data_IF_087401791097
#
_entry.id   IF_087401791097
#
_cell.length_a   1.000
_cell.length_b   1.000
_cell.length_c   1.000
_cell.angle_alpha   90.00
_cell.angle_beta   90.00
_cell.angle_gamma   90.00
#
_symmetry.space_group_name_H-M   'P 1'
#
loop_
_entity.id
_entity.type
_entity.pdbx_description
1 polymer ?
#
# COMPACT_ATOMS: atom_id res chain seq x y z
N UNK A 1 19.73 -14.84 -12.46
CA UNK A 1 19.77 -13.21 -12.57
C UNK A 1 20.68 -12.79 -11.06
N UNK A 2 21.87 -12.29 -10.64
CA UNK A 2 22.49 -12.07 -9.93
C UNK A 2 22.32 -11.48 -9.28
N UNK A 3 21.50 -10.76 -7.64
CA UNK A 3 20.96 -9.89 -7.45
C UNK A 3 22.09 -9.52 -5.79
N UNK A 4 22.27 -8.22 -5.31
CA UNK A 4 22.42 -7.26 -4.23
C UNK A 4 21.50 -6.88 -3.54
N UNK A 5 21.31 -7.32 -2.01
CA UNK A 5 20.70 -6.85 -1.15
C UNK A 5 20.90 -5.39 -0.76
N UNK A 6 20.37 -4.48 -0.98
CA UNK A 6 20.38 -3.26 0.02
C UNK A 6 19.29 -3.09 0.90
N UNK A 7 20.29 -2.90 2.57
CA UNK A 7 19.81 -2.97 3.41
C UNK A 7 19.34 -1.73 3.89
N UNK A 8 17.90 -1.39 3.78
CA UNK A 8 17.65 0.37 4.45
C UNK A 8 16.88 0.54 5.93
N UNK A 9 17.45 -0.74 6.50
CA UNK A 9 17.44 -0.88 8.14
C UNK A 9 18.91 -0.16 8.63
N UNK A 10 20.13 -0.69 7.99
CA UNK A 10 21.34 0.00 8.63
C UNK A 10 21.78 0.02 7.54
N UNK A 11 21.82 1.42 6.57
CA UNK A 11 22.77 1.85 5.38
C UNK A 11 22.81 3.22 5.49
N UNK A 12 23.63 3.49 4.50
CA UNK A 12 24.06 5.10 4.24
C UNK A 12 24.71 5.21 2.91
N UNK A 13 24.13 6.02 2.03
CA UNK A 13 24.62 6.28 0.69
C UNK A 13 25.48 7.70 0.81
N UNK A 14 25.84 7.83 -0.42
CA UNK A 14 26.38 9.43 -1.29
C UNK A 14 26.29 9.50 -2.17
N UNK A 15 25.40 10.64 -2.20
CA UNK A 15 25.38 11.69 -3.48
C UNK A 15 26.50 11.46 -4.90
N UNK A 16 27.48 11.26 -4.20
CA UNK A 16 28.67 11.11 -5.51
C UNK A 16 28.87 9.95 -5.95
N UNK A 17 28.42 9.06 -6.15
CA UNK A 17 28.89 7.60 -5.74
C UNK A 17 27.83 7.19 -6.77
N UNK A 18 27.97 6.65 -8.11
CA UNK A 18 27.27 5.79 -9.28
C UNK A 18 26.15 5.27 -8.55
N UNK A 19 25.35 4.77 -9.58
CA UNK A 19 24.37 3.63 -9.11
C UNK A 19 25.36 2.10 -9.06
N UNK A 20 24.92 1.52 -8.04
CA UNK A 20 25.88 -0.03 -8.40
C UNK A 20 25.24 -0.91 -9.27
N UNK A 21 24.14 -0.41 -9.82
CA UNK A 21 23.34 -1.25 -10.35
C UNK A 21 22.23 -0.30 -11.44
N UNK A 22 21.86 -0.65 -12.71
CA UNK A 22 21.11 0.00 -13.70
C UNK A 22 19.65 -0.44 -13.07
N UNK A 23 18.98 -1.29 -12.66
CA UNK A 23 18.03 -1.34 -12.56
C UNK A 23 18.31 -2.18 -10.47
N UNK A 24 16.53 -1.19 -9.88
CA UNK A 24 16.85 -1.51 -8.68
C UNK A 24 15.23 -1.74 -8.21
N UNK A 25 14.96 -2.78 -7.35
CA UNK A 25 13.81 -3.29 -7.16
C UNK A 25 12.98 -2.76 -5.95
N UNK A 26 12.36 -2.33 -5.27
CA UNK A 26 12.27 -1.34 -3.99
C UNK A 26 11.09 -2.69 -3.67
N UNK A 27 11.47 -2.99 -2.47
CA UNK A 27 10.86 -4.16 -1.25
C UNK A 27 10.45 -3.24 0.03
N UNK A 28 11.33 -2.06 0.00
CA UNK A 28 10.72 -0.95 1.48
C UNK A 28 9.35 -0.99 1.58
N UNK A 29 8.67 -1.34 3.00
CA UNK A 29 7.40 -1.26 3.18
C UNK A 29 6.87 -0.22 4.18
N UNK A 30 5.79 0.11 3.76
CA UNK A 30 5.27 1.51 4.84
C UNK A 30 5.01 0.79 6.52
N UNK A 31 4.72 -0.62 6.58
CA UNK A 31 4.89 -0.89 7.71
C UNK A 31 6.26 -1.51 8.96
N UNK A 32 7.31 -0.92 7.97
CA UNK A 32 8.35 -1.00 8.86
C UNK A 32 8.77 -0.50 10.02
N UNK A 33 7.85 0.47 10.55
CA UNK A 33 8.08 1.85 11.66
C UNK A 33 7.47 0.39 12.31
N UNK A 34 6.32 -0.31 12.42
CA UNK A 34 5.92 -1.08 13.49
C UNK A 34 6.50 -2.63 14.08
N UNK A 35 7.88 -2.64 13.18
CA UNK A 35 8.74 -3.31 13.55
C UNK A 35 10.01 -2.83 14.07
N UNK A 36 9.66 -1.51 14.52
CA UNK A 36 10.72 -0.80 15.50
C UNK A 36 11.88 -0.13 14.12
N UNK A 37 11.47 -0.47 13.49
CA UNK A 37 12.62 0.54 11.56
C UNK A 37 11.69 1.65 10.88
N UNK A 38 11.87 2.75 11.90
CA UNK A 38 10.82 4.09 11.71
C UNK A 38 11.91 4.88 10.63
N UNK A 39 13.57 4.52 10.90
CA UNK A 39 13.92 5.76 10.12
C UNK A 39 14.57 4.30 8.78
N UNK A 40 13.75 3.20 8.66
CA UNK A 40 14.47 2.68 7.15
C UNK A 40 13.32 3.58 6.37
N UNK A 41 12.09 3.92 6.54
CA UNK A 41 10.99 4.71 5.60
C UNK A 41 11.84 5.81 4.49
N UNK A 42 12.07 6.85 5.83
CA UNK A 42 12.68 7.82 5.41
C UNK A 42 14.02 7.42 4.07
N UNK A 43 14.95 6.92 4.66
CA UNK A 43 16.15 6.79 3.93
C UNK A 43 15.87 6.06 2.95
N UNK A 44 14.81 4.95 2.71
CA UNK A 44 14.50 4.51 1.53
C UNK A 44 14.00 5.20 0.51
N UNK A 45 13.12 6.20 0.99
CA UNK A 45 12.58 7.17 -0.10
C UNK A 45 13.99 7.84 -0.35
N UNK A 46 14.66 8.72 0.24
CA UNK A 46 15.70 9.54 -0.29
C UNK A 46 16.68 8.87 -0.90
N UNK A 47 17.24 7.36 -0.96
CA UNK A 47 17.63 6.85 -1.74
C UNK A 47 17.21 6.68 -2.96
N UNK A 48 15.85 5.82 -3.35
CA UNK A 48 15.25 5.67 -4.41
C UNK A 48 15.10 7.02 -5.24
N UNK A 49 15.26 8.29 -4.61
CA UNK A 49 14.92 9.60 -5.03
C UNK A 49 16.41 10.11 -6.17
N UNK A 50 17.57 9.26 -5.05
CA UNK A 50 18.70 9.61 -5.71
C UNK A 50 19.05 8.69 -7.01
N UNK A 51 18.54 8.06 -6.29
CA UNK A 51 18.96 6.54 -7.38
C UNK A 51 18.09 7.19 -9.19
N UNK A 52 16.82 7.72 -9.03
CA UNK A 52 16.28 8.15 -9.98
C UNK A 52 17.36 9.39 -10.75
N UNK A 53 17.48 10.21 -9.79
CA UNK A 53 17.89 11.45 -9.87
C UNK A 53 19.78 10.86 -11.07
N UNK A 54 20.05 9.61 -10.18
CA UNK A 54 21.59 9.18 -11.09
C UNK A 54 21.05 8.58 -12.56
N UNK A 55 20.30 8.68 -12.81
CA UNK A 55 19.41 7.47 -13.82
C UNK A 55 19.44 6.10 -13.81
N UNK A 56 19.32 5.71 -12.51
CA UNK A 56 18.82 3.92 -12.58
C UNK A 56 17.46 3.99 -12.90
N UNK A 57 17.19 3.04 -13.31
CA UNK A 57 15.79 2.50 -13.27
C UNK A 57 15.31 1.66 -11.72
N UNK A 58 14.44 2.43 -11.72
CA UNK A 58 13.53 1.89 -10.13
C UNK A 58 11.85 1.11 -10.44
N UNK A 59 12.52 0.12 -10.20
CA UNK A 59 10.61 -0.25 -9.71
C UNK A 59 10.24 -0.11 -8.76
N UNK A 60 8.70 0.58 -8.80
CA UNK A 60 7.94 0.91 -7.95
C UNK A 60 9.04 2.24 -7.14
N UNK A 61 9.60 3.81 -7.78
CA UNK A 61 10.30 4.07 -7.75
C UNK A 61 9.79 5.05 -6.90
N UNK A 62 10.35 6.55 -6.54
CA UNK A 62 10.30 7.40 -5.43
C UNK A 62 9.21 7.58 -5.27
N UNK A 63 8.53 7.93 -6.40
CA UNK A 63 6.75 9.12 -6.64
C UNK A 63 5.81 7.96 -5.86
N UNK A 64 6.18 6.33 -6.45
CA UNK A 64 5.06 5.31 -6.30
C UNK A 64 4.98 5.24 -4.35
N UNK A 65 6.50 5.02 -4.14
CA UNK A 65 6.60 4.29 -2.71
C UNK A 65 5.99 5.85 -1.66
N UNK A 66 5.73 7.09 -2.33
CA UNK A 66 5.64 8.50 -1.62
C UNK A 66 4.43 8.28 -1.77
N UNK A 67 3.62 7.81 -2.72
CA UNK A 67 1.92 7.81 -3.09
C UNK A 67 1.51 6.41 -1.89
N UNK A 68 2.12 5.50 -1.34
CA UNK A 68 2.03 4.13 -0.67
C UNK A 68 2.21 4.49 1.21
N UNK A 69 2.79 5.53 1.02
CA UNK A 69 3.41 6.40 2.23
C UNK A 69 1.99 7.34 2.62
N UNK A 70 1.30 7.56 1.82
CA UNK A 70 0.26 8.64 1.93
C UNK A 70 -1.07 7.52 1.71
N UNK A 71 -1.84 7.66 2.48
CA UNK A 71 -3.50 7.38 2.32
C UNK A 71 -3.85 8.50 1.82
N UNK A 72 -3.57 9.65 2.70
CA UNK A 72 -4.68 10.93 2.12
C UNK A 72 -4.20 11.46 0.80
N UNK A 73 -3.05 10.89 -0.14
CA UNK A 73 -2.30 11.10 -1.29
C UNK A 73 -3.54 10.40 -2.43
N UNK A 74 -3.19 8.95 -1.85
CA UNK A 74 -3.87 7.84 -2.46
C UNK A 74 -5.34 8.20 -3.00
N UNK A 75 -6.24 8.27 -1.19
CA UNK A 75 -7.53 9.47 -1.75
C UNK A 75 -8.13 10.03 -2.96
N UNK A 76 -6.92 11.08 -2.34
CA UNK A 76 -7.20 12.35 -3.44
C UNK A 76 -7.23 11.85 -4.73
N UNK A 77 -5.86 11.24 -5.01
CA UNK A 77 -5.83 10.81 -6.35
C UNK A 77 -7.07 9.57 -6.81
N UNK A 78 -7.32 9.00 -6.35
CA UNK A 78 -8.96 8.22 -6.61
C UNK A 78 -9.33 9.05 -6.75
N UNK A 79 -10.15 10.48 -6.16
CA UNK A 79 -11.41 11.50 -6.32
C UNK A 79 -10.89 11.88 -7.70
N UNK A 80 -9.74 12.36 -7.64
CA UNK A 80 -9.36 13.05 -9.40
C UNK A 80 -9.42 12.27 -10.76
N UNK A 81 -9.68 10.58 -9.78
CA UNK A 81 -9.52 10.06 -11.84
C UNK A 81 -11.12 9.38 -11.64
N UNK A 82 -12.01 10.23 -10.63
CA UNK A 82 -13.34 10.00 -10.58
C UNK A 82 -14.04 8.65 -10.26
N UNK A 83 -12.64 7.79 -8.95
CA UNK A 83 -13.24 6.40 -8.68
C UNK A 83 -14.06 6.29 -7.61
N UNK A 84 -14.46 5.80 -7.40
CA UNK A 84 -15.46 5.72 -5.81
C UNK A 84 -14.42 5.87 -4.60
N UNK A 85 -13.80 6.18 -3.90
CA UNK A 85 -13.29 6.07 -2.42
C UNK A 85 -13.52 6.59 -1.36
N UNK A 86 -13.46 6.28 0.06
CA UNK A 86 -13.94 6.81 1.02
C UNK A 86 -14.08 7.75 1.02
N UNK A 87 -15.17 8.96 1.79
CA UNK A 87 -14.70 10.25 2.46
C UNK A 87 -13.63 10.47 3.08
N UNK A 88 -12.61 11.29 3.52
CA UNK A 88 -11.66 11.17 4.26
C UNK A 88 -11.62 12.57 4.56
N UNK A 89 -10.92 12.75 5.76
CA UNK A 89 -10.17 14.63 6.29
C UNK A 89 -8.89 14.37 6.75
N UNK A 90 -7.95 14.38 6.56
CA UNK A 90 -6.28 14.63 6.80
C UNK A 90 -6.00 15.63 7.88
N UNK A 91 -5.59 15.25 9.06
CA UNK A 91 -5.15 16.48 9.96
C UNK A 91 -4.00 15.73 10.72
N UNK A 92 -3.35 17.00 11.41
CA UNK A 92 -2.00 16.94 12.42
C UNK A 92 -2.50 17.40 13.94
N UNK A 93 -3.51 17.71 13.79
CA UNK A 93 -4.20 18.29 15.11
C UNK A 93 -5.24 18.11 15.17
N UNK A 94 -5.83 17.15 16.81
CA UNK A 94 -7.52 16.71 16.70
C UNK A 94 -8.15 17.90 16.72
N UNK A 95 -7.66 19.24 17.46
CA UNK A 95 -8.42 20.34 17.67
C UNK A 95 -8.95 20.92 15.96
N UNK A 96 -8.54 20.99 15.03
CA UNK A 96 -8.78 21.15 13.92
C UNK A 96 -9.59 20.75 12.99
N UNK A 97 -10.24 19.61 13.52
CA UNK A 97 -11.09 18.86 13.19
C UNK A 97 -12.62 19.61 13.51
N UNK A 98 -12.93 20.08 14.39
CA UNK A 98 -14.06 20.42 14.85
C UNK A 98 -14.65 21.28 13.50
N UNK A 99 -14.59 21.98 12.68
CA UNK A 99 -14.60 22.81 11.81
C UNK A 99 -14.73 22.01 10.41
N UNK A 100 -14.25 20.86 10.20
CA UNK A 100 -14.25 19.95 9.06
C UNK A 100 -15.30 18.67 9.09
N UNK A 101 -15.58 18.24 10.53
CA UNK A 101 -16.09 16.87 10.12
C UNK A 101 -17.98 16.68 10.12
N UNK A 102 -18.45 18.31 9.15
CA UNK A 102 -19.69 18.13 9.37
C UNK A 102 -20.17 17.80 8.37
N UNK A 103 -19.38 16.83 6.99
CA UNK A 103 -19.69 16.04 6.46
C UNK A 103 -19.64 14.55 6.58
N UNK A 104 -18.91 14.36 7.60
CA UNK A 104 -18.78 12.74 7.74
C UNK A 104 -19.96 12.19 8.73
N UNK A 105 -19.69 10.71 8.12
CA UNK A 105 -21.08 10.08 9.24
C UNK A 105 -20.27 9.12 9.63
N UNK A 106 -20.59 8.91 11.48
CA UNK A 106 -20.19 8.45 12.51
C UNK A 106 -21.03 6.96 12.08
N UNK A 107 -20.40 6.02 12.86
CA UNK A 107 -19.09 5.55 12.89
C UNK A 107 -18.22 5.91 11.84
N UNK A 108 -16.57 6.12 12.33
CA UNK A 108 -15.45 6.64 11.52
C UNK A 108 -14.40 5.95 11.09
N UNK A 109 -13.48 5.74 10.80
CA UNK A 109 -12.25 5.02 10.91
C UNK A 109 -10.80 6.02 11.31
N UNK A 110 -10.60 6.07 12.09
CA UNK A 110 -9.26 6.89 12.34
C UNK A 110 -8.06 5.81 12.39
N UNK A 111 -7.28 6.52 11.37
CA UNK A 111 -5.89 5.83 10.75
C UNK A 111 -5.18 6.82 10.65
N UNK A 112 -3.55 6.01 10.97
CA UNK A 112 -2.33 6.90 10.25
C UNK A 112 -2.31 7.17 9.03
N UNK A 113 -1.77 7.97 8.39
CA UNK A 113 -1.61 8.05 7.10
C UNK A 113 -0.45 7.11 6.54
N UNK A 114 0.55 6.95 7.06
CA UNK A 114 1.67 6.19 6.52
C UNK A 114 1.01 5.28 7.51
N UNK A 115 0.22 4.42 7.33
CA UNK A 115 -0.47 2.94 7.45
C UNK A 115 0.55 1.87 6.72
N UNK A 116 -0.15 0.78 7.45
CA UNK A 116 0.87 -0.49 6.87
C UNK A 116 -0.18 -1.56 7.37
N UNK A 117 -0.51 -3.00 7.00
CA UNK A 117 -1.21 -4.30 7.19
C UNK A 117 -2.19 -3.60 8.22
N UNK A 118 -2.87 -2.47 7.88
CA UNK A 118 -4.17 -2.11 9.13
C UNK A 118 -3.74 -1.87 9.88
N UNK A 119 -2.42 -1.76 10.50
CA UNK A 119 -2.22 -1.35 12.47
C UNK A 119 -3.05 0.00 12.71
N UNK A 120 -2.70 0.12 13.34
CA UNK A 120 -3.32 1.41 14.19
C UNK A 120 -4.52 2.19 14.09
N UNK A 121 -5.55 1.42 13.17
CA UNK A 121 -6.53 1.45 12.81
C UNK A 121 -7.80 1.29 14.00
N UNK A 122 -8.61 2.28 14.19
CA UNK A 122 -9.95 2.32 15.17
C UNK A 122 -11.02 2.69 14.75
N UNK A 123 -12.25 1.98 15.34
CA UNK A 123 -13.05 2.76 14.24
C UNK A 123 -13.91 3.81 16.25
N UNK A 124 -14.29 4.89 15.43
CA UNK A 124 -14.38 6.05 16.69
C UNK A 124 -16.04 6.42 16.25
N UNK A 125 -16.93 6.47 17.31
CA UNK A 125 -18.08 7.00 17.21
C UNK A 125 -18.37 8.47 17.12
N UNK A 126 -17.30 9.35 17.80
CA UNK A 126 -17.59 10.89 17.95
C UNK A 126 -16.21 11.49 17.60
N UNK A 127 -16.45 12.77 17.50
CA UNK A 127 -15.45 13.81 17.52
C UNK A 127 -15.00 13.58 19.37
N UNK A 128 -15.62 14.16 19.80
CA UNK A 128 -14.94 13.71 21.66
C UNK A 128 -14.49 12.69 21.97
N UNK A 129 -14.01 11.15 21.16
CA UNK A 129 -13.24 10.03 21.43
C UNK A 129 -12.56 10.08 20.72
N UNK A 130 -12.26 11.08 19.79
CA UNK A 130 -11.21 11.25 18.87
C UNK A 130 -9.97 12.16 19.80
N UNK A 131 -10.63 13.61 20.30
CA UNK A 131 -10.13 13.83 21.00
C UNK A 131 -9.47 13.53 22.29
N UNK A 132 -10.13 12.63 22.76
CA UNK A 132 -10.00 11.58 23.84
C UNK A 132 -8.36 10.87 23.37
N UNK A 133 -8.32 9.53 22.53
CA UNK A 133 -7.70 9.15 22.41
C UNK A 133 -6.29 10.14 22.03
N UNK A 134 -6.43 11.24 21.40
CA UNK A 134 -5.09 11.80 21.15
C UNK A 134 -4.65 12.11 22.18
N UNK A 135 -5.69 13.13 23.33
CA UNK A 135 -4.98 13.44 24.90
C UNK A 135 -4.44 12.48 25.45
N UNK A 136 -4.61 11.08 25.61
CA UNK A 136 -4.47 9.69 26.66
C UNK A 136 -3.03 9.51 25.30
N UNK A 137 -2.40 9.39 24.59
CA UNK A 137 -1.12 8.86 23.95
C UNK A 137 -0.83 10.26 23.17
N UNK A 138 0.22 11.08 23.42
CA UNK A 138 0.52 12.39 23.04
C UNK A 138 1.99 10.92 21.94
N UNK A 139 2.09 9.84 22.18
CA UNK A 139 3.32 8.91 20.92
C UNK A 139 2.70 8.45 20.30
N UNK A 140 1.13 9.01 19.79
CA UNK A 140 0.27 8.49 19.19
C UNK A 140 0.45 8.85 17.51
N UNK A 141 1.16 10.27 17.21
CA UNK A 141 1.40 10.85 15.96
C UNK A 141 2.52 10.25 15.07
N UNK A 142 3.20 9.27 15.51
CA UNK A 142 4.29 8.45 15.09
C UNK A 142 3.30 7.38 14.33
N UNK A 143 4.35 7.21 13.42
CA UNK A 143 5.28 7.81 12.39
C UNK A 143 5.58 8.99 11.69
N UNK A 144 4.68 9.25 10.87
CA UNK A 144 4.63 11.02 10.24
C UNK A 144 3.64 11.80 10.76
N UNK A 145 3.16 11.89 11.81
CA UNK A 145 2.56 12.85 12.37
C UNK A 145 1.19 13.12 11.69
N UNK A 146 0.50 12.95 11.20
CA UNK A 146 -0.90 12.83 10.46
C UNK A 146 -1.38 11.62 10.34
N UNK A 147 -2.85 11.73 10.37
CA UNK A 147 -3.77 10.87 10.83
C UNK A 147 -5.61 11.44 10.00
N UNK A 148 -5.80 10.36 9.52
CA UNK A 148 -7.06 10.41 8.77
C UNK A 148 -8.41 10.24 9.24
N UNK A 149 -9.48 10.84 9.28
CA UNK A 149 -11.09 10.34 10.24
C UNK A 149 -11.31 9.65 8.13
N UNK A 150 -11.80 8.80 8.59
CA UNK A 150 -12.16 8.03 7.28
C UNK A 150 -13.91 7.92 7.24
N UNK A 151 -14.59 7.81 6.45
CA UNK A 151 -15.93 7.32 6.71
C UNK A 151 -15.78 5.36 6.63
N UNK A 152 -16.52 5.37 7.48
CA UNK A 152 -16.82 4.04 7.76
C UNK A 152 -17.95 3.04 6.87
N UNK A 153 -17.45 2.57 5.75
CA UNK A 153 -18.48 1.69 4.71
C UNK A 153 -18.92 0.39 5.37
N UNK A 154 -19.65 0.18 5.84
CA UNK A 154 -20.34 -1.23 5.51
C UNK A 154 -20.46 -1.97 4.60
N UNK A 155 -19.55 -3.15 4.83
CA UNK A 155 -19.55 -4.70 3.79
C UNK A 155 -19.81 -5.76 4.54
N UNK A 156 -20.12 -6.73 3.82
CA UNK A 156 -20.33 -7.95 4.48
C UNK A 156 -18.99 -8.78 4.53
N UNK A 157 -18.58 -9.11 6.01
CA UNK A 157 -17.38 -9.75 6.27
C UNK A 157 -17.26 -10.90 5.85
N UNK A 158 -18.39 -11.78 5.32
CA UNK A 158 -18.21 -12.65 5.25
C UNK A 158 -17.46 -12.92 3.63
N UNK A 159 -17.31 -11.97 2.95
CA UNK A 159 -17.13 -11.84 1.16
C UNK A 159 -15.94 -11.03 1.43
N UNK A 160 -15.17 -10.41 2.75
CA UNK A 160 -13.95 -9.91 2.92
C UNK A 160 -13.70 -8.77 1.80
N UNK A 161 -12.39 -8.23 1.59
CA UNK A 161 -12.15 -7.13 0.52
C UNK A 161 -11.42 -7.97 -0.83
N UNK A 162 -11.53 -7.46 -1.78
CA UNK A 162 -10.74 -7.66 -2.67
C UNK A 162 -9.61 -6.88 -3.17
N UNK A 163 -8.63 -7.76 -3.34
CA UNK A 163 -7.21 -7.28 -3.67
C UNK A 163 -6.54 -7.70 -5.29
N UNK A 164 -6.51 -6.76 -5.48
CA UNK A 164 -6.00 -7.54 -7.45
C UNK A 164 -4.41 -6.97 -6.90
N UNK A 165 -3.99 -8.13 -7.51
CA UNK A 165 -2.43 -7.75 -7.66
C UNK A 165 -1.90 -7.63 -8.88
N UNK A 166 -1.35 -6.62 -9.34
CA UNK A 166 -0.18 -6.04 -10.71
C UNK A 166 1.22 -6.66 -11.34
N UNK A 167 1.61 -6.50 -12.32
CA UNK A 167 2.45 -6.79 -12.10
C UNK A 167 2.60 -6.44 -13.79
N UNK A 168 3.56 -5.24 -13.94
CA UNK A 168 4.19 -4.66 -15.49
C UNK A 168 2.83 -4.00 -15.78
N UNK A 169 2.03 -3.17 -15.20
CA UNK A 169 0.30 -2.82 -15.82
C UNK A 169 -0.48 -3.73 -16.13
N UNK A 170 -0.23 -4.88 -16.35
CA UNK A 170 -1.03 -5.96 -16.13
C UNK A 170 -1.79 -6.73 -14.70
N UNK A 171 -2.87 -7.29 -14.91
CA UNK A 171 -2.98 -8.02 -13.56
C UNK A 171 -2.91 -9.18 -13.68
N UNK A 172 -2.19 -9.45 -12.56
CA UNK A 172 -1.41 -10.98 -12.33
C UNK A 172 -2.53 -11.77 -11.76
N UNK A 173 -3.17 -11.49 -10.88
CA UNK A 173 -4.53 -12.47 -10.22
C UNK A 173 -5.28 -11.55 -9.15
N UNK A 174 -6.15 -12.07 -8.78
CA UNK A 174 -7.12 -11.47 -7.63
C UNK A 174 -7.25 -12.29 -6.34
N UNK A 175 -7.39 -11.93 -5.63
CA UNK A 175 -7.88 -12.72 -3.91
C UNK A 175 -9.11 -11.87 -3.41
N UNK A 176 -10.09 -12.77 -2.72
CA UNK A 176 -10.42 -12.11 -1.67
C UNK A 176 -9.74 -12.40 -0.64
N UNK A 177 -9.85 -11.55 0.70
CA UNK A 177 -9.37 -11.12 1.94
C UNK A 177 -10.27 -11.11 2.66
N UNK A 178 -10.18 -12.51 3.95
CA UNK A 178 -11.24 -12.48 5.22
C UNK A 178 -10.37 -12.23 6.11
N UNK A 179 -10.86 -11.22 6.91
CA UNK A 179 -10.04 -10.68 7.85
C UNK A 179 -10.88 -10.83 9.39
N UNK A 180 -12.40 -11.44 9.33
CA UNK A 180 -12.78 -11.94 10.53
C UNK A 180 -13.21 -10.18 11.62
N UNK A 181 -13.52 -9.39 10.71
CA UNK A 181 -13.47 -7.87 11.12
C UNK A 181 -12.48 -7.12 11.86
N UNK A 182 -11.28 -8.08 11.41
CA UNK A 182 -9.71 -7.29 11.92
C UNK A 182 -9.20 -6.13 11.05
N UNK A 183 -8.81 -5.17 11.15
CA UNK A 183 -8.63 -4.37 10.16
C UNK A 183 -6.68 -4.64 9.95
N UNK A 184 -6.35 -5.58 10.58
CA UNK A 184 -4.79 -5.92 10.52
C UNK A 184 -4.92 -7.15 9.48
N UNK A 185 -4.53 -6.91 8.23
CA UNK A 185 -4.46 -8.04 7.46
C UNK A 185 -3.42 -8.87 7.15
N UNK A 186 -2.07 -8.47 8.49
CA UNK A 186 -0.93 -9.01 8.62
C UNK A 186 -0.49 -10.43 9.14
N UNK A 187 -0.89 -11.12 8.30
CA UNK A 187 -0.82 -12.89 9.21
C UNK A 187 0.38 -13.07 9.90
N UNK A 188 1.41 -12.22 9.60
CA UNK A 188 2.87 -12.71 10.35
C UNK A 188 2.48 -12.26 12.24
N UNK A 189 3.14 -13.08 12.76
CA UNK A 189 2.75 -12.61 14.75
C UNK A 189 3.49 -11.49 14.85
N UNK A 190 4.92 -11.10 14.08
CA UNK A 190 5.76 -9.75 13.98
C UNK A 190 4.78 -8.79 14.16
N UNK A 191 3.62 -8.45 13.37
CA UNK A 191 2.72 -7.60 13.09
C UNK A 191 1.30 -7.70 14.31
N UNK A 192 1.73 -8.65 14.56
CA UNK A 192 0.30 -9.28 15.63
C UNK A 192 1.09 -9.87 17.14
N UNK A 193 1.82 -9.21 18.07
CA UNK A 193 2.19 -9.51 18.77
C UNK A 193 1.43 -9.87 19.69
N UNK A 194 1.07 -11.12 20.73
CA UNK A 194 0.11 -11.76 21.28
C UNK A 194 -0.03 -11.02 22.81
N UNK A 195 0.65 -10.08 23.20
CA UNK A 195 0.82 -9.18 24.56
C UNK A 195 0.17 -7.60 23.86
N UNK A 196 -1.13 -7.19 23.94
CA UNK A 196 -2.15 -6.53 23.79
C UNK A 196 -2.05 -5.18 24.03
N UNK A 197 -0.27 -4.55 24.07
CA UNK A 197 0.13 -3.37 24.13
C UNK A 197 -0.18 -2.29 23.49
N UNK A 198 -0.60 -2.61 22.45
CA UNK A 198 -0.89 -1.22 21.41
C UNK A 198 -2.06 -0.55 21.73
N UNK A 199 -2.34 0.57 22.75
CA UNK A 199 -3.32 1.11 23.36
C UNK A 199 -4.77 1.63 22.33
N UNK A 200 -3.93 1.49 20.81
CA UNK A 200 -5.28 2.19 19.73
C UNK A 200 -5.52 0.34 18.99
N UNK A 201 -4.93 -0.51 19.02
CA UNK A 201 -5.55 -2.38 18.35
C UNK A 201 -5.96 -2.86 19.26
N UNK A 202 -7.18 -1.67 20.33
CA UNK A 202 -8.13 -2.56 21.26
C UNK A 202 -9.24 -3.45 20.26
N UNK A 203 -9.17 -4.21 19.96
CA UNK A 203 -9.76 -4.99 19.68
C UNK A 203 -11.36 -5.18 20.14
N UNK A 204 -12.55 -5.10 19.78
CA UNK A 204 -13.80 -5.50 20.86
C UNK A 204 -13.21 -7.23 21.06
N UNK A 205 -13.74 -7.03 22.07
CA UNK A 205 -13.78 -8.02 23.13
C UNK A 205 -14.00 -9.73 22.47
N UNK A 206 -14.87 -9.82 20.99
CA UNK A 206 -15.52 -10.67 20.64
C UNK A 206 -14.39 -10.91 19.49
N UNK A 207 -13.51 -10.33 19.36
CA UNK A 207 -12.45 -11.02 18.08
C UNK A 207 -11.40 -11.60 18.87
N UNK A 208 -11.45 -11.53 20.24
CA UNK A 208 -10.17 -12.70 20.97
C UNK A 208 -10.73 -14.30 20.67
N UNK A 209 -9.90 -14.69 19.82
CA UNK A 209 -10.27 -16.13 18.67
C UNK A 209 -10.91 -16.18 17.55
N UNK A 210 -10.73 -15.39 17.08
CA UNK A 210 -11.15 -15.24 15.39
C UNK A 210 -9.75 -15.88 14.95
N UNK A 211 -10.52 -16.76 13.61
CA UNK A 211 -9.17 -16.87 12.85
C UNK A 211 -8.49 -16.26 12.34
N UNK A 212 -7.52 -16.76 11.66
CA UNK A 212 -6.59 -15.80 11.31
C UNK A 212 -7.15 -15.35 9.69
N UNK A 213 -6.07 -14.05 9.10
CA UNK A 213 -6.27 -13.92 8.04
C UNK A 213 -6.59 -14.53 7.01
N UNK A 214 -7.42 -15.05 6.23
CA UNK A 214 -7.48 -15.69 4.97
C UNK A 214 -7.45 -15.31 3.57
N UNK A 215 -6.63 -16.16 2.71
CA UNK A 215 -6.49 -15.72 1.45
C UNK A 215 -7.53 -16.79 0.76
N UNK A 216 -8.32 -16.12 -0.57
CA UNK A 216 -9.62 -17.08 -1.28
C UNK A 216 -8.88 -16.41 -3.01
N UNK A 217 -9.00 -17.31 -3.76
CA UNK A 217 -8.87 -16.93 -5.16
C UNK A 217 -9.67 -16.39 -5.52
N UNK A 218 -9.56 -15.11 -6.20
CA UNK A 218 -11.13 -14.65 -7.05
C UNK A 218 -10.83 -14.65 -8.77
N UNK A 219 -11.24 -15.65 -9.25
CA UNK A 219 -11.30 -15.88 -10.77
C UNK A 219 -12.34 -15.44 -11.73
N UNK A 220 -13.22 -14.86 -11.02
CA UNK A 220 -14.23 -14.11 -11.70
C UNK A 220 -14.47 -12.87 -11.48
N UNK A 221 -13.66 -11.97 -11.20
CA UNK A 221 -12.72 -10.24 -11.02
C UNK A 221 -13.80 -9.60 -12.28
N UNK A 222 -14.47 -8.95 -11.54
CA UNK A 222 -15.71 -8.02 -12.87
C UNK A 222 -14.74 -7.08 -13.70
N UNK A 223 -14.97 -7.34 -15.17
CA UNK A 223 -14.08 -6.51 -16.17
C UNK A 223 -13.60 -5.28 -15.87
N UNK A 224 -15.02 -4.23 -15.30
CA UNK A 224 -14.63 -2.84 -14.96
C UNK A 224 -13.78 -2.53 -13.47
N UNK A 225 -13.88 -3.46 -12.86
CA UNK A 225 -13.12 -3.76 -11.67
C UNK A 225 -11.69 -3.83 -12.13
N UNK A 226 -11.25 -4.57 -12.53
CA UNK A 226 -10.08 -4.73 -13.51
C UNK A 226 -9.79 -3.29 -14.18
N UNK A 227 -10.59 -2.96 -15.61
CA UNK A 227 -10.84 -2.01 -16.05
C UNK A 227 -9.97 -0.59 -15.05
N UNK A 228 -11.64 -0.60 -13.88
CA UNK A 228 -10.75 0.24 -12.84
C UNK A 228 -9.29 0.55 -12.17
N UNK A 229 -8.65 -0.24 -11.95
CA UNK A 229 -7.82 -0.94 -10.68
C UNK A 229 -6.65 -0.15 -12.47
N UNK A 230 -6.83 -1.46 -13.33
CA UNK A 230 -5.71 -0.61 -14.72
C UNK A 230 -5.46 0.88 -14.87
N UNK A 231 -6.15 1.72 -14.70
CA UNK A 231 -6.41 3.33 -14.76
C UNK A 231 -5.84 3.33 -13.01
N UNK A 232 -6.07 3.23 -12.05
CA UNK A 232 -5.25 3.15 -10.83
C UNK A 232 -3.52 2.86 -10.95
N UNK A 233 -2.78 1.94 -11.37
CA UNK A 233 -2.15 1.52 -11.64
C UNK A 233 -1.18 2.04 -12.41
N UNK A 234 -2.22 3.09 -14.00
CA UNK A 234 -1.07 3.46 -14.84
C UNK A 234 -1.05 5.11 -14.30
N UNK A 235 -2.05 5.35 -13.24
CA UNK A 235 -1.74 7.04 -12.85
C UNK A 235 -0.64 7.08 -11.40
N UNK A 236 -0.64 6.13 -10.87
CA UNK A 236 0.28 5.64 -10.13
C UNK A 236 1.62 4.97 -10.54
N UNK A 237 1.92 4.67 -11.67
CA UNK A 237 3.10 4.37 -12.22
C UNK A 237 3.08 3.25 -11.55
N UNK A 238 2.71 2.36 -11.19
CA UNK A 238 2.63 1.02 -10.03
C UNK A 238 3.30 0.10 -11.23
N UNK A 239 4.82 -0.52 -10.55
CA UNK A 239 5.16 -1.35 -11.37
C UNK A 239 4.91 -2.54 -11.19
N UNK A 240 4.93 -3.43 -9.76
CA UNK A 240 4.43 -3.95 -9.18
C UNK A 240 3.63 -4.06 -8.19
N UNK A 241 2.80 -4.29 -7.43
CA UNK A 241 2.07 -4.28 -6.07
C UNK A 241 0.39 -4.73 -6.31
N UNK A 242 -0.46 -3.92 -5.50
CA UNK A 242 -2.09 -4.92 -5.49
C UNK A 242 -2.60 -3.16 -5.28
N UNK A 243 -4.05 -3.19 -6.01
CA UNK A 243 -4.82 -2.60 -5.28
C UNK A 243 -6.15 -3.09 -4.76
N UNK A 244 -6.50 -2.30 -3.79
CA UNK A 244 -7.58 -3.36 -2.79
C UNK A 244 -8.97 -2.31 -2.90
N UNK A 245 -10.15 -3.01 -3.10
CA UNK A 245 -11.41 -2.41 -2.81
C UNK A 245 -12.12 -3.08 -2.42
N UNK A 246 -13.37 -2.46 -1.69
CA UNK A 246 -14.45 -3.51 -0.69
C UNK A 246 -15.49 -2.95 -1.98
N UNK A 247 -16.47 -4.50 -1.69
CA UNK A 247 -17.90 -4.39 -1.79
C UNK A 247 -18.90 -3.96 -0.68
N UNK A 248 -19.45 -2.76 -0.80
CA UNK A 248 -20.30 -2.47 -0.30
C UNK A 248 -21.54 -3.07 -0.09
N UNK A 249 -22.44 -2.90 0.39
CA UNK A 249 -24.25 -3.68 0.72
C UNK A 249 -24.94 -2.75 -0.40
N UNK A 250 -24.95 -1.82 -0.35
CA UNK A 250 -25.63 -1.04 -1.53
C UNK A 250 -25.12 -1.46 -2.98
N UNK A 251 -24.13 -2.16 -3.12
CA UNK A 251 -23.52 -2.92 -4.69
C UNK A 251 -22.39 -2.04 -4.92
N UNK A 252 -22.00 -0.95 -4.28
CA UNK A 252 -20.64 -0.54 -5.33
C UNK A 252 -19.49 -0.91 -4.93
N UNK A 253 -18.27 -0.43 -5.56
CA UNK A 253 -16.88 -0.78 -5.03
C UNK A 253 -16.18 0.17 -4.95
N UNK A 254 -15.78 0.26 -3.70
CA UNK A 254 -15.03 1.58 -3.12
C UNK A 254 -13.49 1.24 -2.99
N UNK A 255 -12.58 1.60 -3.70
CA UNK A 255 -11.14 1.65 -3.63
C UNK A 255 -10.92 2.41 -2.83
N UNK A 256 -9.60 2.03 -2.04
CA UNK A 256 -9.13 2.69 -0.68
C UNK A 256 -7.49 2.29 -0.28
N UNK A 257 -6.83 1.24 -1.28
CA UNK A 257 -5.71 1.47 -1.12
C UNK A 257 -4.45 0.77 -1.81
N UNK A 258 -4.00 1.33 -2.23
CA UNK A 258 -2.70 1.05 -3.08
C UNK A 258 -1.38 1.05 -2.62
N UNK A 259 -0.89 -0.46 -2.71
CA UNK A 259 0.23 -0.71 -2.27
C UNK A 259 1.23 -1.42 -3.40
N UNK A 260 2.55 -0.63 -3.06
CA UNK A 260 3.67 -0.76 -3.67
C UNK A 260 4.54 -1.70 -3.61
N UNK A 261 3.98 -2.80 -2.72
CA UNK A 261 4.41 -3.90 -2.19
C UNK A 261 3.43 -5.17 -2.45
N UNK A 262 4.12 -5.71 -3.15
CA UNK A 262 3.22 -7.15 -3.62
C UNK A 262 3.18 -8.33 -2.42
N UNK A 263 2.28 -8.52 -1.95
CA UNK A 263 2.16 -9.66 -1.24
C UNK A 263 2.01 -10.95 -2.16
N UNK A 264 2.55 -11.40 -2.63
CA UNK A 264 2.16 -12.16 -3.66
C UNK A 264 2.21 -13.68 -2.44
N UNK A 265 0.82 -14.09 -2.91
CA UNK A 265 0.66 -15.44 -2.61
C UNK A 265 0.88 -16.72 -3.51
N UNK A 266 1.57 -17.79 -3.15
CA UNK A 266 1.09 -18.92 -4.43
C UNK A 266 0.35 -19.75 -3.94
N UNK A 267 -0.35 -19.86 -2.79
CA UNK A 267 -1.50 -21.00 -2.42
C UNK A 267 -2.19 -20.06 -3.51
N UNK A 268 -3.02 -18.71 -3.22
CA UNK A 268 -3.69 -18.32 -3.94
C UNK A 268 -3.60 -18.66 -5.80
N UNK A 269 -2.27 -18.30 -5.89
CA UNK A 269 -2.21 -18.06 -7.80
C UNK A 269 -2.30 -19.58 -8.35
N UNK A 270 -1.65 -20.82 -7.72
CA UNK A 270 -2.28 -22.09 -7.89
C UNK A 270 -3.51 -21.83 -8.65
N UNK A 271 -4.48 -21.49 -8.37
CA UNK A 271 -5.77 -21.53 -8.93
C UNK A 271 -6.02 -21.53 -10.29
N UNK A 272 -4.80 -20.13 -10.67
CA UNK A 272 -4.92 -19.40 -11.50
C UNK A 272 -3.79 -20.53 -12.61
N UNK A 273 -2.69 -21.60 -12.13
CA UNK A 273 -2.20 -22.09 -12.77
C UNK A 273 -0.58 -21.95 -13.32
N UNK A 274 -0.54 -20.71 -11.80
CA UNK A 274 1.09 -20.43 -12.35
C UNK A 274 1.79 -20.06 -10.84
N UNK A 275 2.95 -20.38 -10.30
CA UNK A 275 4.05 -19.62 -9.27
C UNK A 275 3.74 -17.66 -9.78
N UNK A 276 3.43 -16.92 -8.82
CA UNK A 276 3.74 -15.64 -9.39
C UNK A 276 5.15 -14.87 -8.79
N UNK A 277 5.81 -16.04 -8.42
CA UNK A 277 7.14 -15.66 -8.11
C UNK A 277 8.00 -15.67 -9.55
N UNK A 278 8.04 -16.60 -10.25
CA UNK A 278 8.05 -17.10 -11.79
C UNK A 278 8.10 -15.99 -12.53
N UNK A 279 6.97 -15.35 -12.37
CA UNK A 279 5.99 -14.35 -13.27
C UNK A 279 6.85 -13.15 -12.96
N UNK A 280 7.33 -12.50 -11.62
CA UNK A 280 8.35 -11.64 -11.19
C UNK A 280 9.63 -11.52 -11.46
N UNK A 281 10.10 -12.82 -11.64
CA UNK A 281 11.49 -13.07 -12.14
C UNK A 281 11.73 -13.02 -13.60
N UNK A 282 10.35 -13.47 -13.84
CA UNK A 282 10.47 -13.20 -15.74
C UNK A 282 10.61 -11.66 -16.10
N UNK A 283 9.37 -10.86 -15.02
CA UNK A 283 8.99 -9.69 -15.38
C UNK A 283 10.72 -8.38 -15.30
N UNK A 284 11.04 -9.03 -14.53
CA UNK A 284 12.76 -8.34 -13.70
C UNK A 284 13.56 -8.40 -14.86
N UNK A 285 13.46 -10.53 -15.31
CA UNK A 285 14.77 -10.16 -16.85
C UNK A 285 14.12 -9.24 -18.01
N UNK A 286 13.14 -9.01 -17.79
CA UNK A 286 12.53 -8.22 -19.59
C UNK A 286 13.15 -6.87 -18.90
N UNK A 287 12.99 -5.97 -17.42
CA UNK A 287 13.05 -5.16 -17.25
C UNK A 287 14.97 -4.72 -17.66
N UNK A 288 15.81 -5.91 -17.02
CA UNK A 288 17.20 -5.62 -17.21
C UNK A 288 17.69 -5.78 -18.39
N UNK A 289 16.96 -6.35 -19.57
CA UNK A 289 17.05 -6.77 -20.70
C UNK A 289 16.83 -5.34 -21.53
N UNK A 290 15.44 -4.64 -20.75
CA UNK A 290 15.25 -3.36 -21.48
C UNK A 290 16.38 -2.13 -21.22
N UNK A 291 16.56 -2.60 -19.76
CA UNK A 291 17.64 -1.38 -19.38
C UNK A 291 19.11 -1.35 -19.91
N UNK A 292 19.61 -2.24 -20.33
CA UNK A 292 20.73 -3.05 -21.33
C UNK A 292 20.90 -2.52 -22.70
N UNK A 293 19.80 -2.81 -23.63
CA UNK A 293 19.49 -1.90 -24.51
C UNK A 293 19.42 -0.61 -24.69
N UNK A 294 18.67 0.14 -23.83
CA UNK A 294 19.09 1.87 -24.00
C UNK A 294 20.25 2.27 -23.72
N UNK A 295 21.17 1.29 -22.47
CA UNK A 295 22.36 1.64 -22.77
C UNK A 295 23.35 1.42 -23.76
N UNK A 296 23.08 0.81 -24.28
CA UNK A 296 24.00 0.21 -25.71
C UNK A 296 23.30 0.95 -26.85
N UNK A 297 22.86 1.80 -26.88
CA UNK A 297 22.59 3.08 -28.07
C UNK A 297 23.49 3.83 -28.20
N UNK A 298 24.05 4.15 -29.33
CA UNK A 298 25.05 5.12 -29.23
C UNK A 298 24.60 6.64 -29.24
N UNK A 299 25.01 7.44 -28.64
CA UNK A 299 24.53 8.87 -28.27
C UNK A 299 24.15 9.57 -30.08
N UNK A 300 23.04 9.76 -30.28
CA UNK A 300 22.62 10.09 -31.45
C UNK A 300 21.86 9.20 -32.50
N UNK A 301 21.85 8.47 -31.85
CA UNK A 301 20.60 7.58 -33.20
C UNK A 301 19.19 8.29 -33.31
N UNK A 302 18.46 8.53 -34.18
CA UNK A 302 17.42 9.06 -34.30
C UNK A 302 16.31 7.80 -33.70
N UNK A 303 15.35 8.62 -32.64
CA UNK A 303 13.84 7.79 -32.25
C UNK A 303 12.88 7.24 -33.28
N UNK A 304 13.44 5.89 -33.96
CA UNK A 304 12.30 5.50 -34.57
C UNK A 304 11.21 5.19 -33.91
N UNK A 305 10.39 5.93 -33.79
CA UNK A 305 8.48 5.87 -33.44
C UNK A 305 8.48 4.56 -34.30
N UNK A 306 7.67 3.25 -33.58
CA UNK A 306 7.19 2.31 -34.08
C UNK A 306 5.58 3.01 -33.55
N UNK A 307 5.43 3.22 -34.63
CA UNK A 307 3.91 3.52 -34.72
C UNK A 307 2.96 2.38 -34.08
#
# INVERSE_FOLDING_TARGET
>A
MAYAPFDVTRAAFSNVEPPRARLYFNQASPSAYVRGHTRAVPLALAYLRTLQLLGARVLNGADVFALELSKSAQATMLRTLGIDTPYSITFNDAGALRGCVGGLRWPALLKPDQGGSGARIAVVESLAQVEAIFRSDPGIWLPDNLFLLQEFLPHDPEQGIVRLEFLGGELLYAMRVKSHGRFNLCPSPVCNPEDGDTGLCAMPEESAGAPPVEFFPYLDVPPDAVATAKRIVQAARLDVGGIEYLETDDGRRVFYDINANSNLRPSVAAASGFDPFDRVVDFLEREIRSVQRVAARPEGAPDIGLE
#
